data_IF_017566173908
#
_entry.id   IF_017566173908
#
_cell.length_a   1.000
_cell.length_b   1.000
_cell.length_c   1.000
_cell.angle_alpha   90.00
_cell.angle_beta   90.00
_cell.angle_gamma   90.00
#
_symmetry.space_group_name_H-M   'P 1'
#
loop_
_entity.id
_entity.type
_entity.pdbx_description
1 polymer ?
#
# COMPACT_ATOMS: atom_id res chain seq x y z
N UNK A 1 -8.34 -62.23 -12.82
CA UNK A 1 -9.11 -61.48 -11.47
C UNK A 1 -8.07 -61.58 -10.68
N UNK A 2 -7.17 -60.33 -10.33
CA UNK A 2 -6.15 -60.34 -8.89
C UNK A 2 -6.14 -60.59 -7.81
N UNK A 3 -5.85 -60.58 -7.17
CA UNK A 3 -5.68 -61.31 -5.56
C UNK A 3 -6.06 -59.72 -5.03
N UNK A 4 -7.08 -59.97 -3.86
CA UNK A 4 -7.55 -58.51 -3.11
C UNK A 4 -6.66 -57.96 -2.49
N UNK A 5 -6.47 -56.38 -2.21
CA UNK A 5 -5.06 -56.25 -1.78
C UNK A 5 -6.04 -55.79 -0.48
N UNK A 6 -5.83 -56.38 0.74
CA UNK A 6 -5.92 -55.89 2.29
C UNK A 6 -5.28 -54.96 2.65
N UNK A 7 -5.97 -53.74 3.07
CA UNK A 7 -5.36 -52.55 3.42
C UNK A 7 -5.53 -52.83 5.09
N UNK A 8 -4.53 -52.63 5.82
CA UNK A 8 -3.73 -52.22 7.35
C UNK A 8 -5.03 -51.41 7.73
N UNK A 9 -5.31 -51.76 9.06
CA UNK A 9 -6.43 -50.40 9.37
C UNK A 9 -5.31 -49.53 10.30
N UNK A 10 -4.27 -48.99 10.00
CA UNK A 10 -3.27 -47.94 10.37
C UNK A 10 -3.10 -47.06 9.40
N UNK A 11 -3.50 -47.47 8.05
CA UNK A 11 -3.62 -47.11 7.06
C UNK A 11 -4.90 -46.71 6.38
N UNK A 12 -5.94 -45.52 6.65
CA UNK A 12 -7.21 -44.97 6.36
C UNK A 12 -7.02 -44.22 4.87
N UNK A 13 -6.58 -43.72 4.53
CA UNK A 13 -5.75 -43.27 3.42
C UNK A 13 -5.87 -43.46 1.81
N UNK A 14 -5.91 -45.12 2.33
CA UNK A 14 -5.77 -45.57 1.12
C UNK A 14 -7.23 -46.85 0.78
N UNK A 15 -8.24 -45.95 0.01
CA UNK A 15 -9.33 -46.41 0.29
C UNK A 15 -9.86 -46.74 -1.35
N UNK A 16 -9.35 -47.26 -2.19
CA UNK A 16 -9.22 -47.33 -3.66
C UNK A 16 -8.14 -47.92 -4.64
N UNK A 17 -8.79 -47.75 -5.72
CA UNK A 17 -7.47 -48.40 -6.57
C UNK A 17 -6.03 -47.40 -7.40
N UNK A 18 -6.39 -46.27 -7.15
CA UNK A 18 -5.64 -44.64 -6.93
C UNK A 18 -4.37 -44.97 -6.02
N UNK A 19 -5.05 -44.98 -5.02
CA UNK A 19 -4.12 -44.77 -3.48
C UNK A 19 -3.03 -46.06 -3.98
N UNK A 20 -3.65 -47.44 -4.39
CA UNK A 20 -2.94 -48.62 -4.36
C UNK A 20 -1.42 -48.17 -5.47
N UNK A 21 -2.08 -47.36 -6.61
CA UNK A 21 -1.01 -47.10 -7.81
C UNK A 21 -0.39 -46.55 -7.44
N UNK A 22 -0.82 -45.15 -6.74
CA UNK A 22 -0.15 -44.37 -5.77
C UNK A 22 1.61 -44.86 -4.79
N UNK A 23 0.58 -45.73 -4.09
CA UNK A 23 2.15 -46.49 -2.94
C UNK A 23 2.83 -47.13 -3.79
N UNK A 24 2.23 -47.98 -4.99
CA UNK A 24 3.05 -49.26 -6.04
C UNK A 24 4.65 -47.79 -6.51
N UNK A 25 3.75 -46.48 -7.03
CA UNK A 25 4.87 -45.69 -7.64
C UNK A 25 5.73 -45.20 -7.12
N UNK A 26 5.23 -44.70 -5.02
CA UNK A 26 6.12 -44.35 -4.10
C UNK A 26 6.89 -45.90 -4.23
N UNK A 27 7.20 -46.72 -4.00
CA UNK A 27 7.81 -47.82 -3.70
C UNK A 27 9.13 -47.79 -4.91
N UNK A 28 8.34 -48.14 -6.04
CA UNK A 28 9.08 -47.86 -7.32
C UNK A 28 10.27 -46.83 -7.29
N UNK A 29 10.03 -45.51 -6.98
CA UNK A 29 10.57 -44.50 -7.02
C UNK A 29 9.69 -43.82 -8.36
N UNK A 30 9.37 -42.53 -7.83
CA UNK A 30 8.57 -41.46 -8.52
C UNK A 30 9.36 -40.80 -9.69
N UNK A 31 10.64 -41.33 -10.01
CA UNK A 31 11.48 -40.49 -10.63
C UNK A 31 11.70 -41.52 -11.89
N UNK A 32 11.27 -42.73 -11.72
CA UNK A 32 11.12 -43.60 -12.93
C UNK A 32 9.88 -43.60 -14.20
N UNK A 33 9.20 -42.91 -13.55
CA UNK A 33 7.88 -42.47 -14.10
C UNK A 33 7.90 -41.06 -15.13
N UNK A 34 7.84 -41.57 -16.46
CA UNK A 34 7.70 -40.33 -17.32
C UNK A 34 6.48 -39.40 -17.39
N UNK A 35 7.20 -37.98 -16.78
CA UNK A 35 6.13 -36.88 -16.75
C UNK A 35 6.13 -36.94 -18.72
N UNK A 36 3.88 -37.00 -18.42
CA UNK A 36 3.62 -36.58 -19.58
C UNK A 36 3.00 -35.29 -19.52
N UNK A 37 3.51 -34.15 -19.97
CA UNK A 37 2.60 -32.76 -20.30
C UNK A 37 1.06 -32.86 -20.59
N UNK A 38 0.87 -31.89 -19.65
CA UNK A 38 -0.94 -31.85 -20.41
C UNK A 38 -0.91 -31.11 -21.67
N UNK A 39 -1.76 -31.57 -22.38
CA UNK A 39 -1.88 -31.06 -23.94
C UNK A 39 -2.17 -29.71 -23.77
N UNK A 40 -1.82 -28.84 -24.64
CA UNK A 40 -2.27 -27.23 -25.61
C UNK A 40 -3.46 -27.64 -25.76
N UNK A 41 -4.58 -26.81 -25.53
CA UNK A 41 -5.16 -26.56 -26.08
C UNK A 41 -5.12 -25.42 -27.32
N UNK A 42 -4.88 -25.91 -28.29
CA UNK A 42 -4.73 -25.25 -29.39
C UNK A 42 -5.48 -24.64 -30.36
N UNK A 43 -6.96 -24.91 -29.96
CA UNK A 43 -8.12 -24.43 -30.58
C UNK A 43 -8.75 -22.75 -29.22
N UNK A 44 -8.36 -22.71 -28.54
CA UNK A 44 -9.03 -21.94 -27.63
C UNK A 44 -7.79 -20.82 -27.39
N UNK A 45 -8.31 -19.79 -27.93
CA UNK A 45 -7.68 -18.08 -27.46
C UNK A 45 -7.65 -18.25 -25.49
N UNK A 46 -5.75 -18.15 -25.86
CA UNK A 46 -5.47 -17.73 -24.33
C UNK A 46 -6.30 -17.30 -23.25
N UNK A 47 -6.79 -17.37 -22.32
CA UNK A 47 -7.27 -15.57 -21.15
C UNK A 47 -6.05 -15.94 -20.38
N UNK A 48 -5.90 -14.12 -20.04
CA UNK A 48 -5.07 -13.69 -19.50
C UNK A 48 -4.75 -14.57 -18.09
N UNK A 49 -3.44 -15.04 -17.46
CA UNK A 49 -3.20 -16.05 -16.75
C UNK A 49 -3.18 -15.16 -15.23
N UNK A 50 -3.35 -14.03 -14.90
CA UNK A 50 -3.63 -13.24 -14.20
C UNK A 50 -5.02 -12.50 -14.12
N UNK A 51 -5.18 -12.17 -13.06
CA UNK A 51 -6.47 -11.66 -13.01
C UNK A 51 -6.25 -9.88 -12.80
N UNK A 52 -7.33 -9.31 -12.68
CA UNK A 52 -6.89 -7.72 -12.69
C UNK A 52 -6.34 -7.54 -11.49
N UNK A 53 -6.69 -8.02 -10.05
CA UNK A 53 -6.45 -7.76 -9.23
C UNK A 53 -5.07 -8.13 -9.06
N UNK A 54 -4.48 -9.43 -9.23
CA UNK A 54 -3.14 -10.43 -9.20
C UNK A 54 -2.32 -9.19 -9.91
N UNK A 55 -2.50 -9.00 -11.82
CA UNK A 55 -1.44 -7.83 -11.61
C UNK A 55 -1.37 -6.68 -11.29
N UNK A 56 -2.34 -6.04 -10.52
CA UNK A 56 -2.33 -5.01 -9.79
C UNK A 56 -1.53 -5.18 -8.60
N UNK A 57 -1.58 -6.31 -7.63
CA UNK A 57 -0.55 -6.84 -7.09
C UNK A 57 0.67 -6.86 -7.46
N UNK A 58 1.17 -7.53 -8.55
CA UNK A 58 2.78 -7.17 -8.97
C UNK A 58 3.08 -6.01 -9.16
N UNK A 59 2.10 -4.88 -10.31
CA UNK A 59 2.40 -4.24 -10.72
C UNK A 59 2.92 -3.17 -9.25
N UNK A 60 1.91 -3.18 -7.98
CA UNK A 60 2.35 -2.96 -7.09
C UNK A 60 3.72 -3.35 -6.47
N UNK A 61 3.96 -4.11 -5.76
CA UNK A 61 5.48 -4.85 -5.86
C UNK A 61 6.52 -3.85 -6.26
N UNK A 62 6.48 -4.38 -7.71
CA UNK A 62 7.31 -3.39 -8.86
C UNK A 62 7.70 -2.18 -8.01
N UNK A 63 6.65 -1.77 -8.52
CA UNK A 63 6.62 -0.24 -8.11
C UNK A 63 6.93 0.37 -7.10
N UNK A 64 6.58 -0.39 -5.87
CA UNK A 64 7.41 0.31 -4.46
C UNK A 64 8.85 -0.11 -4.48
N UNK A 65 9.59 -1.61 -4.90
CA UNK A 65 11.02 -2.06 -5.27
C UNK A 65 11.54 -0.70 -5.92
N UNK A 66 11.19 -0.38 -7.14
CA UNK A 66 11.58 0.66 -8.18
C UNK A 66 11.69 2.19 -6.87
N UNK A 67 11.28 2.48 -6.36
CA UNK A 67 11.51 3.60 -5.06
C UNK A 67 12.13 3.14 -4.60
N UNK A 68 13.10 2.22 -4.26
CA UNK A 68 13.72 1.43 -3.51
C UNK A 68 13.29 1.35 -2.09
N UNK A 69 12.69 0.22 -2.00
CA UNK A 69 11.85 -0.16 -1.01
C UNK A 69 12.08 -1.63 -0.92
N UNK A 70 12.77 -2.05 0.65
CA UNK A 70 12.81 -3.79 0.63
C UNK A 70 11.48 -4.35 1.22
N UNK A 71 11.14 -5.00 0.07
CA UNK A 71 9.89 -6.16 0.93
C UNK A 71 10.35 -6.96 1.60
N UNK A 72 9.26 -6.74 2.77
CA UNK A 72 8.93 -7.34 4.16
C UNK A 72 7.83 -8.78 4.00
N UNK A 73 7.95 -9.72 4.59
CA UNK A 73 7.10 -10.97 4.29
C UNK A 73 6.97 -10.90 5.61
N UNK A 74 6.12 -10.76 6.30
CA UNK A 74 5.63 -10.92 8.37
C UNK A 74 4.20 -11.42 8.04
N UNK A 75 3.92 -12.15 9.25
CA UNK A 75 2.72 -12.77 9.62
C UNK A 75 1.85 -12.34 9.52
N UNK A 76 0.78 -12.97 9.71
CA UNK A 76 -0.53 -12.55 9.53
C UNK A 76 -1.22 -11.97 11.21
N UNK A 77 -0.68 -12.66 11.97
CA UNK A 77 -0.33 -12.97 13.32
C UNK A 77 0.07 -12.07 14.68
N UNK A 78 -0.12 -11.35 14.94
CA UNK A 78 0.33 -10.68 15.97
C UNK A 78 0.06 -10.57 17.29
N UNK A 79 0.64 -10.14 18.37
CA UNK A 79 0.44 -9.73 19.70
C UNK A 79 -0.80 -9.02 19.61
N UNK A 80 -1.48 -8.80 20.98
CA UNK A 80 -2.69 -8.28 21.56
C UNK A 80 -2.79 -6.46 21.19
N UNK A 81 -1.84 -6.26 22.12
CA UNK A 81 -1.04 -5.22 21.78
C UNK A 81 -1.00 -4.45 20.97
N UNK A 82 -0.27 -4.76 20.05
CA UNK A 82 0.02 -4.33 18.80
C UNK A 82 -0.65 -4.10 17.96
N UNK A 83 -1.90 -5.10 17.90
CA UNK A 83 -3.14 -5.14 17.15
C UNK A 83 -3.86 -3.65 17.48
N UNK A 84 -3.91 -3.95 18.92
CA UNK A 84 -5.04 -2.58 19.66
C UNK A 84 -4.95 -1.52 18.91
N UNK A 85 -2.99 -0.80 18.99
CA UNK A 85 -2.58 0.20 18.46
C UNK A 85 -2.76 0.03 17.45
N UNK A 86 -3.27 -0.36 16.38
CA UNK A 86 -3.52 -0.14 15.14
C UNK A 86 -4.80 -0.46 14.65
N UNK A 87 -6.15 -0.37 15.92
CA UNK A 87 -7.21 -0.45 15.24
C UNK A 87 -7.90 -1.88 15.41
N UNK A 88 -7.63 -2.99 15.95
CA UNK A 88 -7.80 -4.33 15.97
C UNK A 88 -7.83 -4.62 17.12
N UNK A 89 -7.33 -6.26 17.81
CA UNK A 89 -7.39 -6.77 19.10
C UNK A 89 -8.83 -6.74 19.78
N UNK A 90 -9.56 -6.69 18.53
CA UNK A 90 -11.21 -7.17 19.22
C UNK A 90 -11.72 -8.81 18.96
N UNK A 91 -12.02 -9.67 19.65
CA UNK A 91 -12.57 -10.85 20.13
C UNK A 91 -12.80 -11.76 18.88
N UNK A 92 -13.05 -10.96 17.81
CA UNK A 92 -13.73 -11.51 16.30
C UNK A 92 -12.33 -11.45 15.28
N UNK A 93 -11.19 -10.78 15.89
CA UNK A 93 -9.82 -11.45 14.92
C UNK A 93 -9.23 -12.00 15.72
N UNK A 94 -9.27 -13.06 17.19
CA UNK A 94 -8.28 -13.40 18.52
C UNK A 94 -8.63 -14.93 17.54
N UNK A 95 -7.36 -15.73 17.65
CA UNK A 95 -7.46 -16.94 17.72
C UNK A 95 -7.60 -17.45 18.72
N UNK A 96 -8.56 -18.68 18.39
CA UNK A 96 -9.03 -19.58 19.42
C UNK A 96 -7.62 -20.27 20.15
N UNK A 97 -6.68 -21.00 19.05
CA UNK A 97 -5.86 -21.63 19.74
C UNK A 97 -4.25 -20.74 19.12
N UNK A 98 -3.78 -19.96 19.58
CA UNK A 98 -2.56 -19.42 19.27
C UNK A 98 -1.53 -20.31 19.44
N UNK A 99 -0.20 -20.42 18.60
CA UNK A 99 0.59 -20.80 19.07
C UNK A 99 1.65 -20.00 20.11
N UNK A 100 1.57 -18.91 19.96
CA UNK A 100 2.31 -18.54 21.24
C UNK A 100 1.03 -16.65 21.59
N UNK A 101 1.54 -16.29 23.20
CA UNK A 101 0.80 -14.76 23.34
C UNK A 101 1.20 -13.52 22.26
N UNK A 102 2.47 -13.75 21.01
CA UNK A 102 3.06 -12.93 20.87
C UNK A 102 2.00 -13.45 19.25
N UNK A 103 1.36 -14.14 18.79
CA UNK A 103 0.57 -14.41 17.53
C UNK A 103 -0.76 -14.79 17.81
N UNK A 104 -1.70 -13.94 19.16
CA UNK A 104 -2.49 -14.00 19.33
C UNK A 104 -4.17 -13.82 18.28
N UNK A 105 -4.00 -12.88 17.61
CA UNK A 105 -4.42 -12.29 16.53
C UNK A 105 -4.34 -12.07 15.39
N UNK A 106 -5.40 -11.59 14.52
CA UNK A 106 -5.24 -10.99 13.12
C UNK A 106 -4.44 -9.82 13.17
N UNK A 107 -3.94 -9.67 12.50
CA UNK A 107 -3.03 -8.20 11.66
C UNK A 107 -4.33 -7.54 11.58
N UNK A 108 -4.53 -5.94 12.23
CA UNK A 108 -5.97 -5.35 11.39
C UNK A 108 -5.44 -3.79 10.26
N UNK A 109 -3.54 -4.19 10.43
CA UNK A 109 -2.90 -3.35 9.36
C UNK A 109 -1.58 -3.78 9.13
N UNK A 110 -0.62 -3.42 8.27
CA UNK A 110 0.62 -4.01 7.67
C UNK A 110 1.90 -3.26 8.92
N UNK A 111 1.56 -1.89 9.37
CA UNK A 111 2.87 -1.33 10.15
C UNK A 111 3.25 -2.52 11.15
N UNK A 112 2.59 -3.11 11.68
CA UNK A 112 3.40 -3.32 13.17
C UNK A 112 4.00 -4.71 12.71
N UNK A 113 4.07 -5.03 11.44
CA UNK A 113 4.96 -6.12 10.81
C UNK A 113 6.17 -5.60 10.44
N UNK A 114 5.95 -4.29 10.03
CA UNK A 114 6.90 -3.23 9.07
C UNK A 114 7.74 -2.88 10.52
N UNK A 115 7.25 -2.08 11.08
CA UNK A 115 7.94 -1.58 12.17
C UNK A 115 8.48 -2.51 13.52
N UNK A 116 8.33 -3.72 13.54
CA UNK A 116 8.89 -4.75 14.09
C UNK A 116 10.28 -5.31 13.11
N UNK A 117 10.09 -5.30 12.40
CA UNK A 117 11.31 -5.52 11.21
C UNK A 117 12.40 -4.54 11.43
N UNK A 118 11.90 -2.98 11.17
CA UNK A 118 12.30 -1.98 11.39
C UNK A 118 13.56 -1.54 12.80
N UNK A 119 12.27 -2.27 13.51
CA UNK A 119 13.39 -1.76 14.70
C UNK A 119 14.17 -3.18 15.28
N UNK A 120 14.11 -4.27 14.79
CA UNK A 120 15.13 -5.28 14.55
C UNK A 120 16.23 -4.84 13.47
N UNK A 121 16.52 -4.30 12.73
CA UNK A 121 17.45 -3.57 11.99
C UNK A 121 18.06 -2.14 12.42
N UNK A 122 17.12 -1.65 13.15
CA UNK A 122 17.72 -0.33 13.94
C UNK A 122 18.73 -0.89 15.22
N UNK A 123 18.07 -2.15 15.82
CA UNK A 123 19.05 -2.38 16.73
C UNK A 123 20.25 -3.48 16.17
N UNK A 124 20.26 -3.88 14.94
CA UNK A 124 21.92 -3.73 14.23
C UNK A 124 22.41 -2.32 13.15
N UNK A 125 22.11 -1.44 13.63
CA UNK A 125 22.93 -0.05 12.98
C UNK A 125 22.21 0.34 11.96
N UNK A 126 21.38 -0.44 11.41
CA UNK A 126 20.75 0.09 9.69
C UNK A 126 19.81 1.06 10.56
N UNK A 127 19.86 2.47 10.80
CA UNK A 127 18.95 3.52 10.61
C UNK A 127 18.45 4.67 10.05
N UNK A 128 18.49 4.07 8.27
CA UNK A 128 17.99 4.82 7.35
C UNK A 128 17.09 3.50 6.62
N UNK A 129 16.52 3.40 6.24
CA UNK A 129 15.22 2.27 5.57
C UNK A 129 14.02 2.82 5.04
N UNK A 130 13.70 2.05 4.05
CA UNK A 130 12.88 2.03 3.11
C UNK A 130 11.86 0.62 3.39
N UNK A 131 11.26 0.35 3.87
CA UNK A 131 10.38 -1.11 4.12
C UNK A 131 9.04 -0.91 3.19
N UNK A 132 8.63 -2.31 2.79
CA UNK A 132 6.94 -2.37 2.40
C UNK A 132 6.69 -3.85 2.64
N UNK A 133 5.65 -3.53 2.66
CA UNK A 133 5.08 -4.97 2.47
C UNK A 133 3.18 -5.09 1.95
N UNK A 134 3.32 -5.91 0.89
CA UNK A 134 2.19 -6.20 0.18
C UNK A 134 1.24 -7.75 0.87
N UNK A 135 -0.10 -7.13 1.27
CA UNK A 135 -0.69 -8.37 1.52
C UNK A 135 -2.34 -8.39 2.20
N UNK A 136 -2.47 -9.49 2.67
CA UNK A 136 -4.40 -8.89 3.73
C UNK A 136 -3.93 -8.63 5.14
N UNK A 137 -4.52 -7.40 5.53
CA UNK A 137 -5.25 -7.38 6.89
C UNK A 137 -6.50 -7.37 7.28
N UNK A 138 -7.06 -8.03 8.35
CA UNK A 138 -8.16 -8.52 8.50
C UNK A 138 -9.44 -7.15 9.68
N UNK A 139 -10.56 -7.26 9.10
CA UNK A 139 -11.37 -6.18 9.30
C UNK A 139 -11.89 -7.32 10.88
N UNK A 140 -12.39 -8.61 10.56
CA UNK A 140 -13.40 -9.19 11.14
C UNK A 140 -12.92 -10.83 10.95
N UNK A 141 -13.72 -11.66 11.42
CA UNK A 141 -12.75 -12.85 11.48
C UNK A 141 -13.99 -13.77 10.72
N UNK A 142 -14.72 -13.02 9.60
CA UNK A 142 -14.88 -14.02 8.55
C UNK A 142 -14.12 -13.64 7.12
N UNK A 143 -13.86 -14.71 6.25
CA UNK A 143 -13.35 -14.63 4.82
C UNK A 143 -13.62 -13.40 4.02
N UNK A 144 -14.73 -12.80 4.00
CA UNK A 144 -15.35 -11.63 3.76
C UNK A 144 -14.59 -10.36 4.40
N UNK A 145 -14.14 -10.14 5.42
CA UNK A 145 -13.28 -8.90 6.14
C UNK A 145 -12.27 -8.74 6.01
N UNK A 146 -11.68 -9.47 5.28
CA UNK A 146 -9.94 -9.37 4.56
C UNK A 146 -10.01 -8.50 3.46
N UNK A 147 -8.71 -7.52 3.27
CA UNK A 147 -8.38 -6.47 2.92
C UNK A 147 -7.20 -6.86 1.90
N UNK A 148 -6.81 -6.53 0.75
CA UNK A 148 -5.31 -6.36 0.31
C UNK A 148 -5.17 -4.97 0.57
N UNK A 149 -3.90 -4.95 1.09
CA UNK A 149 -2.93 -3.10 1.32
C UNK A 149 -1.98 -3.86 0.73
N UNK A 150 -1.10 -2.59 0.45
CA UNK A 150 0.03 -2.47 0.50
C UNK A 150 0.57 -1.01 0.97
N UNK A 151 1.38 -1.16 2.08
CA UNK A 151 2.16 -0.41 3.03
C UNK A 151 4.04 -0.04 2.81
N UNK A 152 3.96 0.86 3.30
CA UNK A 152 5.49 1.50 3.18
C UNK A 152 5.86 2.26 4.20
N UNK A 153 7.41 2.30 4.51
CA UNK A 153 7.25 3.30 5.77
C UNK A 153 8.91 3.34 5.35
N UNK A 154 9.28 4.68 5.52
CA UNK A 154 10.58 4.98 5.10
C UNK A 154 11.18 6.02 6.76
N UNK A 155 12.14 5.98 7.14
CA UNK A 155 12.88 6.01 8.30
C UNK A 155 14.25 6.38 8.41
N UNK A 156 14.75 7.16 8.85
CA UNK A 156 15.90 8.18 9.22
C UNK A 156 16.14 9.43 7.76
N UNK A 157 17.40 9.57 6.69
CA UNK A 157 17.32 9.89 5.88
C UNK A 157 16.85 9.98 4.53
N UNK A 158 16.99 10.93 3.48
CA UNK A 158 16.30 10.60 1.98
C UNK A 158 17.55 9.46 1.60
N UNK A 159 18.85 9.84 1.79
CA UNK A 159 19.74 9.23 1.16
C UNK A 159 21.31 8.91 2.20
N UNK A 160 21.91 8.36 1.53
CA UNK A 160 23.21 7.78 2.83
C UNK A 160 24.32 9.13 2.08
N UNK A 161 24.92 9.90 3.32
CA UNK A 161 26.08 11.19 3.44
C UNK A 161 26.52 10.55 2.27
N UNK A 162 26.60 11.10 0.76
CA UNK A 162 27.65 11.48 0.17
C UNK A 162 28.57 12.45 -0.63
N UNK A 163 29.37 12.71 -1.15
CA UNK A 163 29.98 13.74 -1.97
C UNK A 163 28.96 14.34 -3.06
N UNK A 164 28.04 14.43 -3.40
CA UNK A 164 27.38 15.31 -3.95
C UNK A 164 26.04 15.64 -3.90
N UNK A 165 25.38 15.68 -2.83
CA UNK A 165 24.18 15.89 -2.10
C UNK A 165 24.50 15.92 -0.25
N UNK A 166 23.35 16.53 0.12
CA UNK A 166 23.08 16.87 1.16
C UNK A 166 22.11 16.02 1.74
N UNK A 167 21.99 15.10 2.46
CA UNK A 167 21.49 14.36 2.89
C UNK A 167 19.82 15.29 4.00
N UNK A 168 19.01 14.83 3.77
CA UNK A 168 18.25 15.56 4.75
C UNK A 168 16.79 14.16 5.05
N UNK A 169 16.14 14.43 6.48
CA UNK A 169 15.70 14.15 7.03
C UNK A 169 14.41 13.67 5.99
N UNK A 170 13.58 12.40 5.86
CA UNK A 170 12.33 11.74 5.75
C UNK A 170 10.99 13.02 5.72
N UNK A 171 10.02 13.20 5.04
CA UNK A 171 9.45 14.14 5.17
C UNK A 171 8.00 13.38 4.71
N UNK A 172 6.87 14.32 5.25
CA UNK A 172 5.56 13.29 4.28
C UNK A 172 5.05 13.98 3.36
N UNK A 173 6.11 14.75 2.41
CA UNK A 173 6.08 14.50 0.93
C UNK A 173 6.52 13.76 0.50
N UNK A 174 7.89 13.51 0.96
CA UNK A 174 8.96 11.93 0.71
C UNK A 174 7.52 10.88 -0.19
N UNK A 175 6.72 10.37 1.18
CA UNK A 175 5.59 9.29 0.91
C UNK A 175 4.51 9.38 0.26
N UNK A 176 3.73 11.08 0.14
CA UNK A 176 3.15 11.32 -0.69
C UNK A 176 3.61 11.46 -2.21
N UNK A 177 4.61 11.32 -2.82
CA UNK A 177 5.39 11.28 -3.65
C UNK A 177 5.06 9.84 -4.44
N UNK A 178 5.76 9.20 -3.17
CA UNK A 178 5.72 7.27 -3.34
C UNK A 178 4.11 7.00 -3.98
N UNK A 179 3.48 7.37 -2.78
CA UNK A 179 1.84 7.02 -3.18
C UNK A 179 1.42 7.15 -4.17
N UNK A 180 1.60 8.63 -4.84
CA UNK A 180 0.92 9.26 -5.96
C UNK A 180 1.47 8.22 -7.30
N UNK A 181 2.64 7.84 -7.12
CA UNK A 181 3.43 7.21 -8.59
C UNK A 181 3.08 5.77 -8.77
N UNK A 182 2.95 5.24 -7.32
CA UNK A 182 2.36 3.94 -7.24
C UNK A 182 0.78 3.95 -8.05
N UNK A 183 -0.31 4.97 -7.17
CA UNK A 183 -1.59 4.53 -7.39
C UNK A 183 -1.58 4.73 -9.02
N UNK A 184 -0.48 5.58 -10.04
CA UNK A 184 -0.35 6.56 -11.33
C UNK A 184 -0.38 4.95 -12.07
N UNK A 185 0.49 3.99 -11.53
CA UNK A 185 0.96 2.79 -12.04
C UNK A 185 0.10 1.57 -12.35
N UNK A 186 -0.63 1.59 -10.62
CA UNK A 186 -1.68 0.71 -11.20
C UNK A 186 -2.79 0.54 -11.76
N UNK A 187 -2.95 2.43 -12.07
CA UNK A 187 -4.06 2.75 -12.80
C UNK A 187 -5.06 3.13 -11.90
N UNK A 188 -4.73 3.86 -10.96
CA UNK A 188 -6.00 4.35 -10.18
C UNK A 188 -6.37 5.58 -10.82
N UNK A 189 -7.54 6.48 -10.60
CA UNK A 189 -8.11 7.60 -11.15
C UNK A 189 -6.81 8.81 -10.64
N UNK A 190 -6.93 9.07 -12.04
CA UNK A 190 -5.55 10.29 -11.65
C UNK A 190 -6.44 11.45 -11.07
N UNK A 191 -8.13 12.01 -11.17
CA UNK A 191 -9.36 12.79 -10.17
C UNK A 191 -9.01 12.34 -8.68
N UNK A 192 -8.25 12.42 -7.90
CA UNK A 192 -8.33 12.29 -6.19
C UNK A 192 -8.27 13.38 -5.41
N UNK A 193 -8.95 13.58 -4.22
CA UNK A 193 -8.71 14.57 -3.56
C UNK A 193 -7.84 14.14 -2.33
N UNK A 194 -7.05 15.31 -1.70
CA UNK A 194 -6.64 14.72 -0.42
C UNK A 194 -7.62 15.25 0.44
N UNK A 195 -7.80 14.72 1.62
CA UNK A 195 -8.22 15.12 3.08
C UNK A 195 -8.01 14.55 4.16
N UNK A 196 -8.05 15.67 4.55
CA UNK A 196 -7.57 15.41 6.59
C UNK A 196 -8.06 14.22 7.12
N UNK A 197 -7.92 14.14 8.41
CA UNK A 197 -8.70 12.90 9.30
C UNK A 197 -8.12 11.58 9.36
N UNK A 198 -7.37 10.57 9.67
CA UNK A 198 -6.87 9.67 9.29
C UNK A 198 -6.74 8.77 10.72
N UNK A 199 -6.35 7.49 10.90
CA UNK A 199 -6.61 7.10 12.16
C UNK A 199 -5.82 7.42 13.24
N UNK A 200 -5.83 6.57 14.16
CA UNK A 200 -4.88 7.07 15.82
C UNK A 200 -3.55 6.78 15.71
N UNK A 201 -2.78 5.99 14.43
CA UNK A 201 -1.51 5.62 14.76
C UNK A 201 -1.41 6.88 13.92
N UNK A 202 -1.68 7.37 12.97
CA UNK A 202 -1.18 8.86 12.12
C UNK A 202 -0.74 9.70 13.41
N UNK A 203 -0.08 10.62 12.92
CA UNK A 203 0.16 12.12 13.71
C UNK A 203 -0.70 12.87 13.27
N UNK A 204 -1.92 13.82 14.37
CA UNK A 204 -3.13 14.72 13.69
C UNK A 204 -3.17 15.26 12.99
N UNK A 205 -1.99 16.19 12.97
CA UNK A 205 -1.56 17.41 11.89
C UNK A 205 -0.18 16.93 10.67
N UNK A 206 0.08 15.83 10.71
CA UNK A 206 1.30 15.75 9.24
C UNK A 206 0.89 14.56 8.72
N UNK A 207 -0.80 14.25 8.35
CA UNK A 207 -1.08 12.72 7.13
C UNK A 207 -1.80 13.33 6.31
N UNK A 208 -2.61 13.13 5.44
CA UNK A 208 -3.68 13.10 4.20
C UNK A 208 -4.19 11.72 3.84
N UNK A 209 -5.42 11.61 3.56
CA UNK A 209 -6.04 10.61 3.01
C UNK A 209 -6.44 10.62 1.51
N UNK A 210 -6.23 10.17 0.77
CA UNK A 210 -6.25 10.01 -0.86
C UNK A 210 -7.82 9.66 -1.17
N UNK A 211 -8.62 10.06 -1.73
CA UNK A 211 -9.95 9.68 -1.82
C UNK A 211 -10.57 10.49 -3.12
N UNK A 212 -11.62 9.23 -3.79
CA UNK A 212 -12.25 9.21 -4.94
C UNK A 212 -13.69 9.84 -4.10
N UNK A 213 -13.56 10.80 -4.73
CA UNK A 213 -15.01 11.69 -4.00
C UNK A 213 -14.60 11.71 -2.28
N UNK A 214 -15.80 11.84 -1.51
CA UNK A 214 -15.69 12.03 -0.05
C UNK A 214 -15.23 10.90 0.77
N UNK A 215 -16.25 9.97 -0.04
CA UNK A 215 -16.30 9.17 0.80
C UNK A 215 -15.24 7.48 0.98
N UNK A 216 -14.75 7.61 -0.39
CA UNK A 216 -14.21 6.28 -0.86
C UNK A 216 -12.43 6.69 -0.37
N UNK A 217 -11.94 6.42 0.32
CA UNK A 217 -10.00 6.16 0.65
C UNK A 217 -10.14 5.29 -0.20
N UNK A 218 -8.22 5.51 -0.70
CA UNK A 218 -7.64 4.90 -1.57
C UNK A 218 -6.17 4.66 -1.23
N UNK A 219 -5.68 5.80 -0.02
CA UNK A 219 -4.58 5.49 -0.10
C UNK A 219 -4.38 6.68 1.50
N UNK A 220 -3.73 6.81 2.25
CA UNK A 220 -3.30 7.14 3.22
C UNK A 220 -1.83 6.85 3.28
N UNK A 221 -1.26 8.55 4.14
CA UNK A 221 0.60 8.88 3.82
C UNK A 221 0.60 9.78 5.10
N UNK A 222 1.51 9.47 5.67
CA UNK A 222 1.85 10.67 6.61
C UNK A 222 3.35 10.59 7.86
N UNK A 223 3.56 11.18 8.69
CA UNK A 223 3.87 10.57 9.61
C UNK A 223 2.67 9.73 10.35
N UNK A 224 3.98 8.85 11.09
CA UNK A 224 3.41 7.74 12.06
C UNK A 224 3.42 8.90 13.92
N UNK A 225 2.34 8.04 14.68
CA UNK A 225 2.31 8.69 15.82
C UNK A 225 3.60 8.56 16.88
N UNK A 226 3.86 9.82 17.10
CA UNK A 226 5.42 9.16 18.48
C UNK A 226 4.98 8.19 19.52
N UNK A 227 3.66 8.14 19.77
CA UNK A 227 3.23 7.02 20.43
C UNK A 227 3.55 5.54 20.42
N UNK A 228 3.12 5.46 18.73
CA UNK A 228 3.34 4.17 18.30
C UNK A 228 4.68 3.77 17.90
N UNK A 229 5.98 4.63 17.62
CA UNK A 229 6.85 4.14 17.62
C UNK A 229 8.05 4.46 18.34
N UNK A 230 7.58 4.71 19.82
CA UNK A 230 7.86 4.55 20.97
C UNK A 230 7.27 3.04 21.44
N UNK A 231 6.27 2.64 21.03
CA UNK A 231 5.68 1.09 21.28
C UNK A 231 6.69 -0.19 20.64
N UNK A 232 7.02 0.08 19.63
CA UNK A 232 8.06 -0.21 18.48
C UNK A 232 9.61 -0.17 18.74
N UNK A 233 9.78 0.97 19.60
CA UNK A 233 11.45 0.98 19.94
C UNK A 233 12.05 1.90 18.75
N UNK A 234 11.03 2.54 17.85
CA UNK A 234 11.88 3.32 16.39
C UNK A 234 12.42 4.84 17.14
N UNK A 235 13.67 4.77 16.59
CA UNK A 235 14.32 6.00 16.42
C UNK A 235 14.01 6.70 15.32
N UNK A 236 14.01 8.37 15.13
CA UNK A 236 14.42 8.99 14.08
C UNK A 236 13.39 9.45 13.23
N UNK A 237 13.14 10.19 12.42
CA UNK A 237 11.50 10.17 11.59
C UNK A 237 11.45 9.59 10.83
N UNK A 238 10.10 8.80 11.34
CA UNK A 238 9.26 7.73 10.41
C UNK A 238 8.09 8.56 9.76
N UNK A 239 8.23 8.08 8.25
CA UNK A 239 6.61 8.64 7.78
C UNK A 239 6.25 6.93 6.49
N UNK A 240 5.33 7.35 6.57
CA UNK A 240 4.53 5.87 5.99
C UNK A 240 3.65 6.15 5.34
N UNK A 241 3.06 5.41 4.57
CA UNK A 241 1.89 5.11 3.74
C UNK A 241 0.97 3.79 3.16
N UNK A 242 -0.23 3.47 3.32
CA UNK A 242 -1.06 2.73 2.93
C UNK A 242 -2.13 3.25 2.00
N UNK A 243 -1.49 1.80 0.81
CA UNK A 243 -2.84 1.94 -0.26
C UNK A 243 -3.93 1.29 -0.33
N UNK A 244 -5.15 0.69 -0.02
CA UNK A 244 -6.33 0.20 -0.19
C UNK A 244 -6.25 -0.28 -1.41
N UNK A 245 -5.98 -1.09 -1.61
CA UNK A 245 -6.05 -2.12 -3.05
C UNK A 245 -7.47 -2.40 -3.73
N UNK A 246 -8.40 -3.00 -2.78
CA UNK A 246 -9.43 -3.88 -3.08
C UNK A 246 -10.68 -2.16 -3.55
N UNK A 247 -10.14 -0.99 -3.11
CA UNK A 247 -10.64 0.38 -2.99
C UNK A 247 -10.63 1.06 -4.25
N UNK A 248 -9.16 0.09 -5.20
CA UNK A 248 -9.10 1.25 -6.25
C UNK A 248 -10.52 0.81 -7.62
N UNK A 249 -11.03 1.16 -8.25
CA UNK A 249 -11.67 0.47 -8.86
C UNK A 249 -10.85 -0.21 -10.11
N UNK A 250 -11.54 -0.74 -10.76
CA UNK A 250 -11.23 -1.30 -11.93
C UNK A 250 -11.01 -0.27 -12.97
N UNK A 251 -10.11 -0.03 -13.67
CA UNK A 251 -10.02 0.50 -15.38
C UNK A 251 -11.51 0.23 -16.49
N UNK A 252 -12.35 1.00 -16.66
CA UNK A 252 -13.18 0.54 -17.62
C UNK A 252 -13.31 0.54 -18.78
N UNK A 253 -11.85 1.05 -19.34
CA UNK A 253 -11.00 0.88 -20.65
C UNK A 253 -9.55 0.15 -20.37
N UNK A 254 -9.69 -1.00 -21.02
CA UNK A 254 -8.62 -1.71 -20.99
C UNK A 254 -7.67 -1.41 -22.00
N UNK A 255 -7.86 -0.29 -23.23
CA UNK A 255 -7.47 0.10 -23.98
C UNK A 255 -6.25 0.53 -23.75
N UNK A 256 -5.07 0.56 -23.88
CA UNK A 256 -4.32 1.37 -24.29
C UNK A 256 -3.79 2.37 -25.01
N UNK A 257 -4.69 2.74 -25.90
CA UNK A 257 -5.01 3.64 -26.85
C UNK A 257 -5.14 4.93 -26.13
N UNK A 258 -3.82 5.86 -25.87
CA UNK A 258 -4.32 6.99 -25.68
C UNK A 258 -4.90 8.06 -26.85
N UNK A 259 -5.54 9.13 -26.12
CA UNK A 259 -6.70 10.25 -26.99
C UNK A 259 -5.84 10.77 -27.83
N UNK A 260 -5.91 11.37 -28.88
CA UNK A 260 -5.41 12.08 -29.84
C UNK A 260 -4.60 13.29 -29.23
N UNK A 261 -3.28 13.85 -29.58
CA UNK A 261 -3.13 15.06 -29.22
C UNK A 261 -3.98 16.13 -29.85
N UNK A 262 -4.48 16.94 -28.65
CA UNK A 262 -5.07 18.23 -29.68
C UNK A 262 -4.00 19.60 -29.34
N UNK A 263 -3.30 19.63 -30.37
CA UNK A 263 -2.49 20.83 -30.36
C UNK A 263 -3.44 22.90 -29.29
N UNK A 264 -3.39 23.00 -29.08
CA UNK A 264 -3.59 24.15 -28.74
C UNK A 264 -3.38 25.41 -29.17
N UNK A 265 -4.14 26.47 -29.88
CA UNK A 265 -3.60 27.55 -30.48
C UNK A 265 -3.06 28.49 -29.44
N UNK A 266 -3.29 28.65 -28.26
CA UNK A 266 -2.99 29.69 -27.08
C UNK A 266 -1.34 29.09 -26.81
N UNK A 267 -0.10 29.94 -26.66
CA UNK A 267 0.67 30.42 -25.87
C UNK A 267 0.22 29.88 -23.98
N UNK A 268 1.35 28.77 -23.82
CA UNK A 268 1.22 28.76 -22.25
C UNK A 268 1.45 30.56 -21.84
N UNK A 269 0.93 30.60 -20.73
CA UNK A 269 1.30 31.68 -19.73
C UNK A 269 1.45 31.55 -18.30
N UNK A 270 2.33 32.08 -17.87
CA UNK A 270 2.46 30.79 -16.36
C UNK A 270 1.96 32.42 -15.28
N UNK A 271 0.81 32.76 -14.38
CA UNK A 271 1.13 33.76 -13.53
C UNK A 271 1.19 33.42 -11.99
N UNK A 272 1.46 34.50 -11.34
CA UNK A 272 1.48 34.04 -9.95
C UNK A 272 0.70 34.86 -9.11
N UNK A 273 -0.05 34.46 -8.07
CA UNK A 273 -0.89 35.12 -7.51
C UNK A 273 -0.95 34.59 -6.22
N UNK A 274 -0.99 35.26 -5.07
CA UNK A 274 -1.09 35.04 -3.83
C UNK A 274 -2.47 35.83 -2.71
N UNK A 275 -3.02 34.68 -2.29
CA UNK A 275 -4.01 34.78 -1.02
C UNK A 275 -4.35 34.73 -0.34
N UNK A 276 -4.74 35.77 1.11
CA UNK A 276 -4.90 36.12 2.06
C UNK A 276 -5.52 35.21 2.73
N UNK A 277 -5.87 34.20 3.50
CA UNK A 277 -6.93 33.47 3.22
C UNK A 277 -7.11 32.94 5.23
N UNK A 278 -8.03 32.72 5.49
CA UNK A 278 -7.82 31.85 6.91
C UNK A 278 -6.97 30.76 7.28
N UNK A 279 -6.24 30.69 8.80
CA UNK A 279 -5.16 29.86 8.67
C UNK A 279 -6.12 28.36 8.11
N UNK A 280 -7.47 27.89 8.33
CA UNK A 280 -8.18 26.78 8.85
C UNK A 280 -8.00 26.23 7.43
N UNK A 281 -7.90 27.61 6.00
CA UNK A 281 -8.78 27.35 4.90
C UNK A 281 -7.17 26.25 4.22
N UNK A 282 -8.17 25.12 3.43
CA UNK A 282 -6.79 24.14 3.00
C UNK A 282 -6.73 24.86 1.18
N UNK A 283 -5.51 24.39 0.99
CA UNK A 283 -4.84 25.13 -0.49
C UNK A 283 -5.78 24.48 -1.56
N UNK A 284 -6.38 22.97 -1.37
CA UNK A 284 -6.99 22.78 -2.23
C UNK A 284 -8.36 23.03 -2.73
N UNK A 285 -8.39 23.92 -2.03
CA UNK A 285 -9.83 24.36 -1.61
C UNK A 285 -9.17 25.91 -2.92
N UNK A 286 -8.45 26.20 -2.61
CA UNK A 286 -7.81 27.38 -3.73
C UNK A 286 -7.19 27.19 -4.86
N UNK A 287 -7.13 25.62 -5.15
CA UNK A 287 -6.34 25.39 -6.37
C UNK A 287 -7.73 24.74 -7.10
N UNK A 288 -8.92 23.85 -6.50
CA UNK A 288 -9.78 24.08 -6.96
C UNK A 288 -10.69 25.22 -7.31
N UNK A 289 -10.99 26.03 -6.63
CA UNK A 289 -11.57 27.34 -7.30
C UNK A 289 -11.23 28.00 -8.26
N UNK A 290 -9.55 28.14 -8.13
CA UNK A 290 -8.80 28.58 -9.41
C UNK A 290 -8.75 27.40 -10.68
N UNK A 291 -8.79 26.59 -10.86
CA UNK A 291 -8.93 25.36 -12.08
C UNK A 291 -10.59 25.39 -12.20
N UNK A 292 -11.54 26.05 -11.14
CA UNK A 292 -12.57 26.02 -11.90
C UNK A 292 -13.43 27.02 -12.71
N UNK A 293 -12.26 28.41 -12.12
CA UNK A 293 -12.78 29.45 -12.92
C UNK A 293 -13.02 29.28 -14.56
N UNK A 294 -12.07 28.51 -15.13
CA UNK A 294 -12.06 28.77 -16.66
C UNK A 294 -11.35 27.34 -17.04
N UNK A 295 -11.97 26.18 -16.78
CA UNK A 295 -11.28 24.72 -17.25
C UNK A 295 -10.93 24.86 -18.70
N UNK A 296 -11.46 25.63 -19.43
CA UNK A 296 -10.93 25.71 -21.18
C UNK A 296 -9.33 25.86 -21.25
N UNK A 297 -9.54 26.78 -20.56
CA UNK A 297 -7.70 27.83 -20.23
C UNK A 297 -7.13 27.55 -19.43
N UNK A 298 -7.17 27.16 -18.10
CA UNK A 298 -6.58 27.02 -17.11
C UNK A 298 -6.07 25.33 -17.14
N UNK A 299 -4.35 24.72 -17.47
CA UNK A 299 -4.24 23.37 -17.68
C UNK A 299 -3.81 23.23 -16.29
N UNK A 300 -3.17 24.02 -15.20
CA UNK A 300 -2.81 23.85 -14.01
C UNK A 300 -3.05 24.96 -13.17
N UNK A 301 -3.01 24.70 -11.78
CA UNK A 301 -2.29 25.62 -10.68
C UNK A 301 -1.55 24.78 -9.59
N UNK A 302 -0.79 25.52 -9.26
CA UNK A 302 0.71 24.47 -8.57
C UNK A 302 0.33 25.74 -6.73
N UNK A 303 0.19 25.08 -5.84
CA UNK A 303 1.07 25.87 -4.89
C UNK A 303 2.82 25.85 -4.62
N UNK A 304 2.98 26.98 -4.61
CA UNK A 304 4.26 27.36 -4.87
C UNK A 304 5.23 27.94 -3.32
N UNK A 305 3.92 28.72 -2.29
CA UNK A 305 4.47 28.97 -1.16
C UNK A 305 2.98 29.47 -0.17
N UNK A 306 3.24 28.83 1.13
CA UNK A 306 2.62 29.24 2.13
C UNK A 306 3.18 29.73 3.68
N UNK A 307 2.90 31.40 3.66
CA UNK A 307 3.58 31.99 4.92
C UNK A 307 2.33 32.24 5.93
N UNK A 308 3.33 32.26 6.98
CA UNK A 308 2.04 32.31 8.59
C UNK A 308 2.94 33.18 9.31
N UNK A 309 2.24 34.77 9.54
CA UNK A 309 2.95 35.39 10.91
C UNK A 309 3.15 36.36 10.01
N UNK A 310 3.45 37.39 10.21
CA UNK A 310 4.14 38.54 10.27
C UNK A 310 3.19 39.95 10.18
N UNK A 311 2.75 40.79 9.17
CA UNK A 311 1.65 41.59 9.04
C UNK A 311 0.02 41.28 8.41
N UNK A 312 0.05 39.96 8.33
CA UNK A 312 -0.91 38.86 7.81
C UNK A 312 -2.35 39.48 8.69
N UNK A 313 -1.96 39.33 10.02
CA UNK A 313 -2.89 39.27 11.30
C UNK A 313 -3.29 37.84 11.63
N UNK A 314 -3.80 38.02 12.80
CA UNK A 314 -3.90 36.62 13.67
C UNK A 314 -5.19 35.50 12.60
N UNK A 315 -5.05 34.67 12.56
CA UNK A 315 -5.88 33.52 12.13
C UNK A 315 -5.74 33.60 10.57
N UNK A 316 -4.95 34.39 9.93
CA UNK A 316 -4.73 34.32 9.03
C UNK A 316 -3.12 33.61 8.05
N UNK A 317 -3.39 33.18 6.81
CA UNK A 317 -2.12 32.78 6.42
C UNK A 317 -2.02 33.37 4.76
N UNK A 318 -1.18 33.79 3.98
CA UNK A 318 -0.65 33.74 2.37
C UNK A 318 -0.45 32.21 2.03
N UNK A 319 -0.94 32.05 1.04
CA UNK A 319 -1.09 31.20 -0.35
C UNK A 319 -0.94 31.71 -1.39
N UNK A 320 0.55 30.99 -1.92
CA UNK A 320 0.83 32.21 -3.27
C UNK A 320 0.66 30.27 -4.44
N UNK A 321 -0.04 30.96 -5.31
CA UNK A 321 -0.44 29.64 -6.34
C UNK A 321 0.18 30.11 -7.93
N UNK A 322 0.59 29.63 -8.69
CA UNK A 322 0.80 29.62 -9.99
C UNK A 322 -0.28 28.62 -10.94
N UNK A 323 -0.45 29.79 -11.95
CA UNK A 323 -1.49 29.28 -12.53
C UNK A 323 -1.53 29.38 -14.27
#
# INVERSE_FOLDING_TARGET
>A
KGDPASVPSWRPDIQGEADLVEEIARVVSLTKLQGIPLPRNTNAVPKPVLSATQLREQTSRRAAAELGYNECVSYSFIDENSAKLFGGGDASTQLENPISSEMSHMRPDLFPGLLQAASRNQARGFFNMALFELGPVFNGGDPGNQQNNLSGVLIGQTASKDVHGQDREVDVFDVKCHIENILSLIGAPSKFQILRGAESHWHPGRHGRICLGPKKTIGIFGELHPKILSSFDIKGPTVGFTILLDNIPTPRNSNTTRPPFRARSLQAVERDFAFVVGAKVEASVITTAAMGSKKDIIEEVRVFDEFIGGDLGDGKKSVAITV
#
